data_IF_757042326372
#
_entry.id   IF_757042326372
#
_cell.length_a   1.000
_cell.length_b   1.000
_cell.length_c   1.000
_cell.angle_alpha   90.00
_cell.angle_beta   90.00
_cell.angle_gamma   90.00
#
_symmetry.space_group_name_H-M   'P 1'
#
loop_
_entity.id
_entity.type
_entity.pdbx_description
1 polymer ?
#
# COMPACT_ATOMS: atom_id res chain seq x y z
N UNK A 1 -39.34 -37.80 59.99
CA UNK A 1 -37.93 -37.86 59.44
C UNK A 1 -37.85 -38.48 57.78
N UNK A 2 -37.35 -37.82 56.71
CA UNK A 2 -36.45 -38.42 55.81
C UNK A 2 -37.53 -37.89 54.35
N UNK A 3 -37.23 -36.57 54.08
CA UNK A 3 -37.78 -36.19 52.68
C UNK A 3 -37.05 -36.52 51.85
N UNK A 4 -36.57 -37.47 50.29
CA UNK A 4 -35.86 -37.88 49.43
C UNK A 4 -36.16 -37.81 48.37
N UNK A 5 -35.32 -36.22 47.93
CA UNK A 5 -35.43 -35.70 46.98
C UNK A 5 -34.50 -35.94 46.17
N UNK A 6 -35.04 -36.86 45.20
CA UNK A 6 -34.33 -37.28 44.05
C UNK A 6 -34.02 -36.39 42.77
N UNK A 7 -32.97 -35.23 43.02
CA UNK A 7 -32.09 -34.30 41.80
C UNK A 7 -31.90 -35.59 39.95
N UNK A 8 -33.08 -34.94 39.68
CA UNK A 8 -32.54 -35.37 38.25
C UNK A 8 -31.98 -34.28 37.74
N UNK A 9 -30.63 -35.01 37.37
CA UNK A 9 -29.71 -34.07 36.24
C UNK A 9 -30.09 -34.05 34.66
N UNK A 10 -30.34 -32.45 34.42
CA UNK A 10 -30.50 -32.51 32.99
C UNK A 10 -29.63 -32.37 32.56
N UNK A 11 -29.38 -33.09 30.80
CA UNK A 11 -28.00 -33.09 30.51
C UNK A 11 -28.21 -31.65 29.59
N UNK A 12 -27.07 -30.48 29.97
CA UNK A 12 -26.82 -29.54 29.37
C UNK A 12 -26.45 -30.02 27.63
N UNK A 13 -27.27 -29.63 26.93
CA UNK A 13 -26.86 -29.82 25.44
C UNK A 13 -26.05 -28.65 25.04
N UNK A 14 -24.88 -28.07 25.44
CA UNK A 14 -24.15 -27.16 25.10
C UNK A 14 -23.94 -27.22 23.69
N UNK A 15 -24.59 -26.41 22.20
CA UNK A 15 -24.27 -26.58 21.14
C UNK A 15 -23.14 -25.17 20.89
N UNK A 16 -22.26 -26.31 20.85
CA UNK A 16 -21.03 -25.89 20.10
C UNK A 16 -21.18 -24.91 19.02
N UNK A 17 -21.43 -23.72 18.80
CA UNK A 17 -21.59 -23.15 17.43
C UNK A 17 -20.19 -23.22 16.68
N UNK A 18 -19.58 -24.30 16.07
CA UNK A 18 -18.33 -23.57 15.58
C UNK A 18 -18.40 -22.46 14.31
N UNK A 19 -17.74 -21.79 14.55
CA UNK A 19 -18.16 -20.62 13.46
C UNK A 19 -17.44 -20.94 12.45
N UNK A 20 -17.62 -20.61 11.07
CA UNK A 20 -17.01 -21.09 9.84
C UNK A 20 -15.65 -20.31 9.88
N UNK A 21 -14.76 -21.31 9.13
CA UNK A 21 -13.40 -20.65 9.50
C UNK A 21 -13.19 -19.93 7.91
N UNK A 22 -13.07 -18.70 8.03
CA UNK A 22 -13.66 -17.88 6.79
C UNK A 22 -12.17 -18.02 5.65
N UNK A 23 -12.09 -19.05 4.39
CA UNK A 23 -11.50 -19.40 3.97
C UNK A 23 -10.34 -17.35 3.47
N UNK A 24 -9.41 -17.50 3.73
CA UNK A 24 -8.47 -16.48 3.49
C UNK A 24 -8.39 -16.85 1.86
N UNK A 25 -8.52 -15.56 1.36
CA UNK A 25 -8.11 -15.81 -0.17
C UNK A 25 -6.55 -15.27 -0.13
N UNK A 26 -5.59 -16.23 -0.63
CA UNK A 26 -4.31 -16.14 -0.79
C UNK A 26 -4.16 -14.49 -1.53
N UNK A 27 -3.19 -14.00 -1.11
CA UNK A 27 -2.60 -12.48 -1.77
C UNK A 27 -1.57 -13.18 -2.99
N UNK A 28 -1.57 -12.69 -4.44
CA UNK A 28 -0.56 -12.97 -5.16
C UNK A 28 0.20 -12.24 -5.90
N UNK A 29 1.44 -12.26 -6.59
CA UNK A 29 2.33 -11.23 -7.39
C UNK A 29 1.10 -10.85 -8.55
N UNK A 30 0.91 -9.74 -8.82
CA UNK A 30 0.48 -9.05 -10.10
C UNK A 30 1.07 -9.12 -11.21
N UNK A 31 0.63 -9.65 -12.28
CA UNK A 31 1.29 -9.35 -13.60
C UNK A 31 1.69 -7.57 -13.77
N UNK A 32 2.80 -7.65 -14.49
CA UNK A 32 3.24 -6.00 -14.91
C UNK A 32 2.08 -5.85 -16.46
N UNK A 33 1.86 -4.71 -16.32
CA UNK A 33 0.55 -4.48 -17.68
C UNK A 33 1.57 -3.98 -18.71
N UNK A 34 3.25 -4.18 -18.45
CA UNK A 34 4.12 -4.08 -19.55
C UNK A 34 5.34 -5.22 -19.33
N UNK A 35 5.81 -5.53 -20.36
CA UNK A 35 7.29 -5.99 -20.78
C UNK A 35 8.52 -5.29 -19.52
N UNK A 36 9.60 -6.64 -18.67
CA UNK A 36 10.55 -5.53 -17.96
C UNK A 36 11.14 -4.56 -18.57
N UNK A 37 11.35 -4.82 -19.27
CA UNK A 37 12.55 -3.80 -20.33
C UNK A 37 11.39 -2.60 -21.18
N UNK A 38 10.63 -2.53 -20.88
CA UNK A 38 9.53 -1.75 -21.59
C UNK A 38 10.03 -0.18 -20.60
N UNK A 39 10.14 0.01 -20.65
CA UNK A 39 10.53 1.27 -19.55
C UNK A 39 12.30 2.13 -19.64
N UNK A 40 12.74 1.15 -20.12
CA UNK A 40 14.61 1.62 -20.91
C UNK A 40 14.31 3.10 -21.41
N UNK A 41 15.11 4.35 -21.22
CA UNK A 41 16.29 3.60 -20.68
C UNK A 41 16.31 4.30 -18.93
N UNK A 42 15.09 4.55 -18.68
CA UNK A 42 14.66 5.25 -17.35
C UNK A 42 14.89 4.12 -16.33
N UNK A 43 14.17 2.74 -16.05
CA UNK A 43 14.29 1.32 -15.72
C UNK A 43 14.92 0.45 -16.16
N UNK A 44 15.96 0.22 -16.05
CA UNK A 44 16.48 -0.85 -16.25
C UNK A 44 15.45 -2.57 -16.44
N UNK A 45 15.68 -3.74 -17.07
CA UNK A 45 15.25 -4.47 -17.25
C UNK A 45 15.66 -5.19 -15.82
N UNK A 46 17.06 -5.88 -15.58
CA UNK A 46 17.46 -6.25 -14.26
C UNK A 46 16.83 -5.79 -13.19
N UNK A 47 16.54 -4.56 -13.03
CA UNK A 47 16.22 -3.71 -11.70
C UNK A 47 14.65 -4.19 -11.81
N UNK A 48 13.94 -4.34 -12.79
CA UNK A 48 12.36 -4.40 -13.03
C UNK A 48 12.38 -5.87 -12.65
N UNK A 49 12.97 -6.53 -13.21
CA UNK A 49 13.10 -8.45 -13.25
C UNK A 49 13.22 -8.61 -11.64
N UNK A 50 14.28 -7.88 -11.11
CA UNK A 50 14.44 -8.42 -9.51
C UNK A 50 13.33 -7.70 -8.40
N UNK A 51 13.13 -6.37 -8.95
CA UNK A 51 12.39 -5.37 -8.40
C UNK A 51 10.86 -6.51 -8.14
N UNK A 52 10.20 -6.79 -8.91
CA UNK A 52 9.21 -7.90 -9.21
C UNK A 52 8.98 -9.05 -8.40
N UNK A 53 9.64 -9.73 -9.64
CA UNK A 53 9.98 -11.26 -9.04
C UNK A 53 10.65 -11.44 -7.65
N UNK A 54 11.14 -10.71 -7.29
CA UNK A 54 11.78 -11.25 -6.09
C UNK A 54 10.99 -9.85 -4.60
N UNK A 55 11.61 -8.72 -4.95
CA UNK A 55 11.32 -8.16 -3.38
C UNK A 55 9.91 -7.64 -3.45
N UNK A 56 8.83 -7.89 -4.50
CA UNK A 56 7.52 -7.55 -4.55
C UNK A 56 6.96 -9.20 -3.88
N UNK A 57 7.63 -10.18 -4.38
CA UNK A 57 6.77 -11.29 -4.36
C UNK A 57 7.18 -11.63 -2.68
N UNK A 58 8.32 -11.33 -2.00
CA UNK A 58 8.90 -11.46 -0.33
C UNK A 58 7.70 -10.43 0.10
N UNK A 59 6.87 -9.66 -0.21
CA UNK A 59 5.93 -8.76 0.61
C UNK A 59 4.65 -9.50 0.45
N UNK A 60 4.55 -10.16 -0.85
CA UNK A 60 3.08 -11.49 -0.66
C UNK A 60 3.09 -12.74 -0.05
N UNK A 61 4.15 -12.89 0.02
CA UNK A 61 4.64 -14.04 1.19
C UNK A 61 4.64 -13.83 2.76
N UNK A 62 5.29 -12.73 2.88
CA UNK A 62 5.46 -12.32 4.08
C UNK A 62 3.53 -11.66 4.43
N UNK A 63 3.00 -11.39 4.04
CA UNK A 63 1.75 -10.96 4.27
C UNK A 63 0.76 -11.97 4.60
N UNK A 64 0.73 -13.10 3.53
CA UNK A 64 0.24 -14.66 3.18
C UNK A 64 0.65 -15.16 4.70
N UNK A 65 1.83 -14.60 5.56
CA UNK A 65 2.17 -16.20 6.19
C UNK A 65 1.61 -15.14 7.93
N UNK A 66 1.91 -13.49 7.40
CA UNK A 66 1.07 -12.48 8.44
C UNK A 66 -0.15 -13.15 8.89
N UNK A 67 -1.08 -12.99 7.95
CA UNK A 67 -2.82 -12.94 7.82
C UNK A 67 -2.83 -14.78 8.19
N UNK A 68 -2.37 -15.57 7.67
CA UNK A 68 -2.38 -16.65 8.34
C UNK A 68 -2.39 -17.51 10.02
N UNK A 69 -1.12 -16.74 10.39
CA UNK A 69 -0.61 -16.32 11.64
C UNK A 69 -1.57 -15.54 12.52
N UNK A 70 -1.93 -14.71 12.09
CA UNK A 70 -3.27 -14.11 12.64
C UNK A 70 -4.92 -14.87 13.36
N UNK A 71 -5.16 -15.01 11.65
CA UNK A 71 -6.18 -16.20 11.68
C UNK A 71 -6.07 -17.34 12.99
N UNK A 72 -5.22 -17.75 13.21
CA UNK A 72 -4.66 -18.87 14.14
C UNK A 72 -4.51 -18.27 15.85
N UNK A 73 -4.36 -17.23 15.83
CA UNK A 73 -4.14 -16.92 17.06
C UNK A 73 -5.17 -16.55 17.79
N UNK A 74 -5.20 -17.58 18.71
CA UNK A 74 -6.12 -16.96 20.51
C UNK A 74 -6.29 -15.78 20.65
N UNK A 75 -5.30 -15.40 21.13
CA UNK A 75 -5.24 -14.27 21.94
C UNK A 75 -5.04 -12.86 21.66
N UNK A 76 -5.62 -11.87 21.60
CA UNK A 76 -5.27 -10.39 21.49
C UNK A 76 -4.13 -9.78 21.59
N UNK A 77 -3.28 -10.20 22.48
CA UNK A 77 -1.72 -10.10 22.54
C UNK A 77 -0.99 -10.44 21.28
N UNK A 78 -1.07 -11.99 20.99
CA UNK A 78 -0.47 -12.57 19.90
C UNK A 78 -0.97 -11.44 18.65
N UNK A 79 -2.34 -11.42 18.48
CA UNK A 79 -2.78 -10.31 17.12
C UNK A 79 -2.00 -9.42 17.25
N UNK A 80 -1.73 -8.55 18.55
CA UNK A 80 -1.10 -7.66 18.39
C UNK A 80 0.14 -7.55 17.90
N UNK A 81 1.42 -8.90 18.43
CA UNK A 81 2.51 -9.03 18.11
C UNK A 81 2.61 -8.71 16.67
N UNK A 82 1.30 -9.51 15.85
CA UNK A 82 1.41 -9.80 14.30
C UNK A 82 1.08 -8.37 13.59
N UNK A 83 1.09 -7.03 14.01
CA UNK A 83 0.66 -5.97 13.77
C UNK A 83 1.57 -5.61 12.86
N UNK A 84 3.32 -5.41 13.18
CA UNK A 84 4.25 -4.77 12.66
C UNK A 84 4.69 -5.56 11.53
N UNK A 85 4.63 -7.24 10.97
CA UNK A 85 4.59 -7.49 10.12
C UNK A 85 3.55 -7.78 8.90
N UNK A 86 2.02 -7.45 9.44
CA UNK A 86 1.25 -7.11 8.68
C UNK A 86 1.01 -5.90 8.15
N UNK A 87 1.46 -4.55 8.57
CA UNK A 87 1.48 -3.01 8.50
C UNK A 87 2.87 -3.47 7.17
N UNK A 88 3.88 -4.14 7.97
CA UNK A 88 5.29 -3.75 6.58
C UNK A 88 4.97 -4.62 5.09
N UNK A 89 4.59 -5.94 5.61
CA UNK A 89 4.54 -6.59 4.16
C UNK A 89 3.01 -6.15 3.52
N UNK A 90 1.58 -6.26 3.68
CA UNK A 90 0.37 -4.96 3.48
C UNK A 90 1.08 -3.96 3.01
N UNK A 91 1.53 -3.04 3.60
CA UNK A 91 2.14 -2.27 2.72
C UNK A 91 2.94 -2.18 1.94
N UNK A 92 4.24 -2.63 1.49
CA UNK A 92 4.97 -2.97 1.13
C UNK A 92 4.23 -3.70 -0.74
N UNK A 93 3.11 -4.92 -0.27
CA UNK A 93 2.20 -5.39 -1.32
C UNK A 93 1.34 -4.46 -1.73
N UNK A 94 0.68 -3.34 -1.70
CA UNK A 94 -0.14 -2.04 -1.53
C UNK A 94 0.76 -1.59 -2.43
N UNK A 95 2.06 -0.57 -2.18
CA UNK A 95 2.89 -0.01 -2.40
C UNK A 95 3.62 -0.35 -3.42
N UNK A 96 3.74 -1.78 -3.90
CA UNK A 96 4.24 -2.19 -5.12
C UNK A 96 3.42 -2.22 -6.56
N UNK A 97 2.01 -2.85 -5.87
CA UNK A 97 0.56 -3.00 -6.71
C UNK A 97 0.31 -1.57 -7.39
N UNK A 98 0.54 -0.73 -6.74
CA UNK A 98 0.76 1.09 -7.38
C UNK A 98 1.69 1.49 -8.18
N UNK A 99 2.86 0.77 -7.88
CA UNK A 99 3.66 0.80 -8.59
C UNK A 99 4.04 0.66 -10.07
N UNK A 100 3.50 -0.65 -10.01
CA UNK A 100 3.46 -1.33 -11.00
C UNK A 100 2.36 -0.54 -12.44
N UNK A 101 1.38 -0.05 -11.68
CA UNK A 101 -0.01 0.68 -12.38
C UNK A 101 0.08 2.34 -12.48
N UNK A 102 1.28 2.90 -12.26
CA UNK A 102 1.38 4.33 -12.16
C UNK A 102 2.82 4.29 -13.31
N UNK A 103 3.61 3.14 -13.51
CA UNK A 103 4.34 3.37 -14.60
C UNK A 103 3.94 3.20 -15.72
N UNK A 104 4.20 3.87 -16.92
CA UNK A 104 4.05 3.08 -18.33
C UNK A 104 5.27 3.80 -19.36
N UNK A 105 5.66 3.06 -20.48
CA UNK A 105 6.42 2.98 -21.30
C UNK A 105 6.27 4.23 -21.95
N UNK A 106 7.31 5.00 -22.46
CA UNK A 106 6.91 5.82 -23.36
C UNK A 106 6.19 6.02 -24.66
N UNK A 107 6.65 5.10 -25.30
CA UNK A 107 5.52 4.31 -26.52
C UNK A 107 4.04 4.33 -26.21
N UNK A 108 3.56 4.23 -24.59
CA UNK A 108 2.54 4.35 -24.31
C UNK A 108 2.17 5.72 -23.29
N UNK A 109 2.34 6.80 -23.98
CA UNK A 109 2.36 8.28 -23.42
C UNK A 109 3.18 8.23 -21.96
N UNK A 110 4.00 7.18 -21.85
CA UNK A 110 4.91 7.70 -20.24
C UNK A 110 5.36 8.16 -20.12
N UNK A 111 5.46 9.49 -18.96
CA UNK A 111 5.89 10.68 -18.72
C UNK A 111 4.88 12.00 -18.83
N UNK A 112 4.19 11.69 -19.99
CA UNK A 112 2.95 12.85 -20.24
C UNK A 112 1.80 12.66 -19.71
N UNK A 113 1.39 14.41 -18.89
CA UNK A 113 0.61 14.81 -18.71
C UNK A 113 -0.34 15.00 -19.25
N UNK A 114 -1.36 14.38 -19.10
CA UNK A 114 -2.55 14.92 -20.27
C UNK A 114 -3.36 15.69 -19.74
N UNK A 115 -3.86 16.85 -20.43
CA UNK A 115 -4.33 18.22 -20.15
C UNK A 115 -5.94 17.21 -19.84
N UNK A 116 -6.42 18.04 -18.43
CA UNK A 116 -7.45 17.27 -17.86
C UNK A 116 -7.46 17.88 -16.71
N UNK A 117 -8.48 17.50 -15.03
CA UNK A 117 -9.04 17.96 -13.83
C UNK A 117 -7.51 17.19 -13.01
N UNK A 118 -7.17 16.62 -13.31
CA UNK A 118 -5.38 16.56 -12.72
C UNK A 118 -4.24 17.49 -13.39
N UNK A 119 -4.20 17.66 -14.39
CA UNK A 119 -3.18 18.86 -14.61
C UNK A 119 -3.67 20.33 -14.04
N UNK A 120 -5.25 20.73 -14.14
CA UNK A 120 -5.67 21.94 -13.74
C UNK A 120 -5.44 21.89 -12.38
N UNK A 121 -5.69 21.18 -11.67
CA UNK A 121 -5.39 20.94 -10.15
C UNK A 121 -4.20 20.89 -9.67
N UNK A 122 -2.81 20.16 -10.40
CA UNK A 122 -1.99 20.63 -10.11
C UNK A 122 -1.72 21.83 -9.91
N UNK A 123 -1.81 22.70 -11.53
CA UNK A 123 -1.66 23.97 -11.26
C UNK A 123 -1.89 24.70 -10.82
N UNK A 124 -3.24 24.35 -10.15
CA UNK A 124 -4.11 25.38 -9.59
C UNK A 124 -2.99 25.74 -7.92
N UNK A 125 -2.68 23.99 -7.66
CA UNK A 125 -2.55 24.20 -5.72
C UNK A 125 -0.55 24.15 -5.86
N UNK A 126 -0.10 24.03 -7.21
CA UNK A 126 1.33 24.04 -6.91
C UNK A 126 1.94 25.36 -7.84
N UNK A 127 1.35 25.78 -8.33
CA UNK A 127 1.29 27.16 -9.68
C UNK A 127 1.83 26.43 -10.84
N UNK A 128 2.46 25.22 -11.02
CA UNK A 128 2.80 24.53 -12.72
C UNK A 128 2.76 23.35 -12.11
N UNK A 129 3.08 22.51 -13.40
CA UNK A 129 3.39 20.88 -13.11
C UNK A 129 5.16 21.09 -12.89
N UNK A 130 6.07 22.09 -13.29
CA UNK A 130 7.32 21.93 -13.23
C UNK A 130 7.82 22.46 -11.71
N UNK A 131 6.86 23.52 -11.61
CA UNK A 131 6.91 23.68 -9.59
C UNK A 131 6.52 22.45 -8.99
N UNK A 132 5.43 22.05 -9.24
CA UNK A 132 4.91 20.41 -8.28
C UNK A 132 6.00 19.59 -8.78
N UNK A 133 6.78 18.97 -10.11
CA UNK A 133 7.81 18.20 -10.29
C UNK A 133 8.89 18.56 -9.23
N UNK A 134 9.46 19.65 -9.11
CA UNK A 134 10.59 20.64 -8.42
C UNK A 134 9.89 20.20 -6.78
N UNK A 135 9.18 20.52 -6.44
CA UNK A 135 8.64 20.44 -4.86
C UNK A 135 8.62 18.87 -4.64
N UNK A 136 7.96 18.02 -5.67
CA UNK A 136 7.48 16.66 -5.37
C UNK A 136 9.04 16.04 -5.26
N UNK A 137 9.95 16.71 -6.06
CA UNK A 137 11.50 15.59 -5.92
C UNK A 137 12.11 16.01 -4.58
N UNK A 138 12.19 17.38 -4.32
CA UNK A 138 12.80 17.69 -3.65
C UNK A 138 12.37 17.17 -2.10
N UNK A 139 10.81 16.92 -1.87
CA UNK A 139 10.57 16.36 -0.42
C UNK A 139 10.85 14.66 -0.96
N UNK A 140 11.01 14.18 -1.97
CA UNK A 140 11.06 12.51 -1.71
C UNK A 140 12.59 12.43 -1.74
N UNK A 141 13.81 12.96 -2.43
CA UNK A 141 15.40 13.04 -1.71
C UNK A 141 15.44 13.37 -0.50
N UNK A 142 14.69 14.29 -0.25
CA UNK A 142 14.83 14.26 1.80
C UNK A 142 14.24 13.13 2.47
N UNK A 143 13.64 12.19 2.06
CA UNK A 143 13.90 10.99 2.64
C UNK A 143 14.91 9.99 2.85
N UNK A 144 15.53 9.74 4.19
CA UNK A 144 16.27 9.21 5.23
C UNK A 144 16.25 7.74 5.36
N UNK A 145 16.59 6.94 4.11
CA UNK A 145 16.42 5.52 4.40
C UNK A 145 15.65 5.25 3.44
N UNK A 146 14.87 4.14 3.50
CA UNK A 146 13.93 3.90 1.86
C UNK A 146 12.77 4.27 2.24
N UNK A 147 11.85 4.97 1.14
CA UNK A 147 10.64 5.32 1.34
C UNK A 147 10.05 5.65 0.25
N UNK A 148 8.78 6.62 0.29
CA UNK A 148 8.23 6.72 -1.21
C UNK A 148 7.39 8.43 -0.93
N UNK A 149 6.89 8.43 -1.94
CA UNK A 149 6.24 9.60 -2.01
C UNK A 149 5.04 9.87 -2.95
N UNK A 150 4.27 10.36 -2.35
CA UNK A 150 3.05 10.12 -2.73
C UNK A 150 2.58 11.47 -3.29
N UNK A 151 1.45 11.75 -4.58
CA UNK A 151 0.61 12.93 -4.34
C UNK A 151 -0.71 12.31 -4.14
N UNK A 152 -1.35 12.59 -2.93
CA UNK A 152 -2.50 12.63 -2.24
C UNK A 152 -3.56 13.86 -2.67
N UNK A 153 -4.90 13.60 -3.46
CA UNK A 153 -6.11 13.95 -3.72
C UNK A 153 -7.00 13.88 -2.47
N UNK A 154 -7.01 14.96 -1.64
CA UNK A 154 -7.12 15.03 -0.40
C UNK A 154 -8.95 15.80 -0.63
N UNK A 155 -10.11 15.56 -0.70
CA UNK A 155 -11.49 16.21 -1.03
C UNK A 155 -10.93 16.87 -2.64
N UNK A 156 -10.93 17.57 -2.29
CA UNK A 156 -10.78 18.93 -3.47
C UNK A 156 -9.07 18.95 -3.76
N UNK A 157 -8.62 18.85 -3.31
CA UNK A 157 -7.28 19.65 -2.78
C UNK A 157 -6.39 18.73 -2.76
N UNK A 158 -5.28 18.99 -3.72
CA UNK A 158 -3.72 18.19 -3.70
C UNK A 158 -3.07 18.26 -2.24
N UNK A 159 -2.12 17.44 -1.79
CA UNK A 159 -1.19 17.32 -0.65
C UNK A 159 -0.38 16.34 -0.89
N UNK A 160 1.04 16.83 -0.97
CA UNK A 160 2.35 15.94 -1.29
C UNK A 160 2.77 15.52 0.13
N UNK A 161 2.09 14.06 0.43
CA UNK A 161 2.69 13.38 1.52
C UNK A 161 3.84 12.20 1.17
N UNK A 162 4.70 12.67 2.07
CA UNK A 162 5.84 11.52 2.36
C UNK A 162 5.86 10.35 3.21
N UNK A 163 6.33 9.25 3.16
CA UNK A 163 6.01 8.26 4.52
C UNK A 163 7.44 7.53 3.98
N UNK A 164 8.11 7.41 5.29
CA UNK A 164 9.58 6.51 5.16
C UNK A 164 8.79 4.86 5.25
N UNK A 165 9.49 4.27 5.03
CA UNK A 165 9.21 2.83 5.06
C UNK A 165 9.79 2.29 6.58
N UNK A 166 10.72 3.35 6.89
CA UNK A 166 11.24 3.14 8.55
C UNK A 166 9.91 3.49 9.33
N UNK A 167 9.02 4.20 9.13
CA UNK A 167 7.88 4.64 9.63
C UNK A 167 7.07 3.48 9.37
N UNK A 168 6.70 2.39 10.25
CA UNK A 168 6.03 1.60 10.96
C UNK A 168 4.27 1.72 10.49
N UNK A 169 3.79 2.36 9.81
CA UNK A 169 2.64 2.54 9.43
C UNK A 169 2.18 3.09 7.80
N UNK A 170 1.94 2.57 7.12
CA UNK A 170 1.46 2.70 5.81
C UNK A 170 0.07 3.34 5.79
N UNK A 171 -0.11 3.31 7.14
CA UNK A 171 -1.73 4.25 7.80
C UNK A 171 -0.82 5.30 8.00
N UNK A 172 -0.17 6.49 8.34
CA UNK A 172 0.05 7.71 9.05
C UNK A 172 0.70 8.86 8.21
N UNK A 173 -0.80 9.48 7.33
CA UNK A 173 -0.62 10.73 7.50
C UNK A 173 -0.59 11.78 9.03
N UNK A 174 -0.49 12.92 8.75
CA UNK A 174 -0.06 13.13 10.41
C UNK A 174 -1.23 13.26 11.19
N UNK A 175 -1.64 13.19 12.57
CA UNK A 175 -2.26 13.04 13.55
C UNK A 175 -3.72 14.48 12.88
N UNK A 176 -3.55 15.28 12.25
CA UNK A 176 -4.31 15.99 11.57
C UNK A 176 -5.42 15.68 10.56
N UNK A 177 -4.82 14.46 9.36
CA UNK A 177 -5.32 13.93 8.61
C UNK A 177 -5.95 12.24 9.31
N UNK A 178 -5.69 12.04 10.70
CA UNK A 178 -5.85 10.35 11.38
C UNK A 178 -7.66 10.73 11.50
N UNK A 179 -8.09 12.04 11.50
CA UNK A 179 -9.59 12.35 11.40
C UNK A 179 -10.34 12.43 10.33
N UNK A 180 -9.40 12.22 9.09
CA UNK A 180 -9.63 13.13 7.63
C UNK A 180 -9.18 12.18 6.60
N UNK A 181 -9.30 10.89 7.29
CA UNK A 181 -9.22 9.84 6.25
C UNK A 181 -10.65 9.06 5.63
N UNK A 182 -11.71 9.89 6.07
CA UNK A 182 -12.59 9.46 5.38
C UNK A 182 -12.51 9.25 3.71
N UNK A 183 -13.55 8.93 3.04
CA UNK A 183 -13.38 8.98 1.77
C UNK A 183 -14.16 10.84 1.53
N UNK A 184 -13.53 10.71 0.11
CA UNK A 184 -12.66 10.55 -0.53
C UNK A 184 -11.34 10.95 -0.57
N UNK A 185 -10.50 9.73 -0.01
CA UNK A 185 -8.71 10.18 -0.11
C UNK A 185 -8.17 9.25 -1.27
N UNK A 186 -7.73 9.99 -2.78
CA UNK A 186 -7.06 9.02 -3.96
C UNK A 186 -5.47 9.64 -3.78
N UNK A 187 -4.85 8.47 -3.95
CA UNK A 187 -3.68 8.61 -4.39
C UNK A 187 -3.79 7.89 -6.41
N UNK A 188 -2.50 9.94 -6.51
CA UNK A 188 -2.57 9.87 -7.93
C UNK A 188 -1.29 10.00 -8.70
N UNK A 189 -0.22 10.07 -7.65
CA UNK A 189 1.40 10.12 -8.21
C UNK A 189 2.09 9.56 -7.02
N UNK A 190 2.93 8.50 -7.46
CA UNK A 190 4.25 7.60 -6.70
C UNK A 190 5.70 7.45 -7.17
N UNK A 191 6.29 7.63 -6.13
CA UNK A 191 7.78 7.76 -6.60
C UNK A 191 8.30 6.61 -5.31
N UNK A 192 9.19 5.68 -5.51
CA UNK A 192 9.96 4.85 -4.97
C UNK A 192 11.43 6.03 -4.57
N UNK A 193 11.93 6.14 -3.10
CA UNK A 193 13.03 6.62 -3.24
C UNK A 193 13.97 5.29 -2.83
N UNK A 194 14.64 4.55 -3.40
CA UNK A 194 15.84 3.97 -2.45
C UNK A 194 17.17 4.57 -2.34
N UNK A 195 18.11 4.60 -1.33
CA UNK A 195 19.15 5.01 -1.56
C UNK A 195 20.46 3.80 -2.20
N UNK A 196 20.46 4.35 -3.37
CA UNK A 196 21.65 2.80 -3.66
C UNK A 196 22.77 3.76 -3.15
N UNK A 197 24.41 2.95 -3.34
CA UNK A 197 25.55 3.69 -3.31
C UNK A 197 25.79 4.15 -4.43
N UNK A 198 25.06 4.83 -5.28
CA UNK A 198 25.20 5.60 -6.81
C UNK A 198 24.19 6.43 -7.31
N UNK A 199 23.29 6.73 -6.62
CA UNK A 199 22.32 7.89 -7.01
C UNK A 199 20.59 7.40 -6.77
N UNK A 200 20.24 8.53 -7.18
CA UNK A 200 18.92 8.69 -6.90
C UNK A 200 18.00 8.42 -8.51
N UNK A 201 17.09 7.48 -8.48
CA UNK A 201 16.29 7.08 -9.35
C UNK A 201 14.92 7.78 -9.16
N UNK A 202 15.00 8.90 -9.76
CA UNK A 202 13.39 9.78 -9.91
C UNK A 202 12.51 9.45 -11.27
N UNK A 203 11.55 8.16 -11.62
CA UNK A 203 11.06 7.94 -12.29
C UNK A 203 9.66 9.00 -12.05
N UNK A 204 9.36 9.79 -13.35
CA UNK A 204 8.08 10.44 -13.47
C UNK A 204 6.91 9.45 -14.48
N UNK A 205 5.87 9.27 -13.32
CA UNK A 205 5.15 7.93 -13.95
C UNK A 205 3.44 8.98 -13.87
N UNK A 206 2.89 8.21 -15.13
CA UNK A 206 1.62 8.08 -15.47
C UNK A 206 0.50 8.03 -14.25
N UNK A 207 -0.66 9.24 -14.21
CA UNK A 207 -1.55 9.13 -13.40
C UNK A 207 -2.37 7.98 -13.96
N UNK A 208 -2.56 7.04 -13.41
CA UNK A 208 -3.73 6.31 -13.46
C UNK A 208 -4.82 6.26 -12.81
N UNK A 209 -6.29 6.90 -13.48
CA UNK A 209 -6.97 7.37 -12.57
C UNK A 209 -7.80 5.84 -12.01
N UNK A 210 -7.60 5.21 -11.50
CA UNK A 210 -8.61 4.05 -11.16
C UNK A 210 -9.53 4.49 -10.47
N UNK A 211 -10.79 4.45 -10.39
CA UNK A 211 -11.63 4.10 -9.42
C UNK A 211 -11.63 2.84 -8.55
N UNK A 212 -10.93 2.66 -7.01
CA UNK A 212 -10.91 2.14 -6.68
C UNK A 212 -11.75 2.63 -5.21
N UNK A 213 -13.16 1.85 -5.80
CA UNK A 213 -13.78 2.24 -3.77
C UNK A 213 -13.14 1.05 -3.17
N UNK A 214 -12.78 1.39 -2.17
CA UNK A 214 -12.09 0.65 -1.04
C UNK A 214 -13.69 0.16 -0.01
#
# INVERSE_FOLDING_TARGET
MLSIAKATLRPSLARAFAAPATSMSLHTLPDLPYAYNALEPYISEAIMKLHHSKHHQAYVNGLNTAEQSYAKSPSVREKIALQSALKFNGGGHINHSLFWKNLSPTSADGGNLPDGPLKKAIERDFGSVEEFKKKFNAATVAIQGSGWGWLVRHFTDFMINIADVGLRRATTLPPKCLRSLRPPTKILYFVRVRRSLTGYLLTYLRSSYTHHRC
#
